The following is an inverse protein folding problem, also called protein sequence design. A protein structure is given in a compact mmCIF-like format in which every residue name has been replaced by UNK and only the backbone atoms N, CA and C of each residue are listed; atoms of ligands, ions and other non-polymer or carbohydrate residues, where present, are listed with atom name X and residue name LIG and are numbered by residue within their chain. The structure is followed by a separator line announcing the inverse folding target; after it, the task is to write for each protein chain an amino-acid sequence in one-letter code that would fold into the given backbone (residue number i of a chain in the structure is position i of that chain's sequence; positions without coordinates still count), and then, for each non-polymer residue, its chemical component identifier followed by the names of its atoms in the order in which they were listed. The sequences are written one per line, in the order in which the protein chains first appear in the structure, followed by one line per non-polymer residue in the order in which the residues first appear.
data_IF_095138276512
#
_entry.id   IF_095138276512
#
_cell.length_a   1.000
_cell.length_b   1.000
_cell.length_c   1.000
_cell.angle_alpha   90.00
_cell.angle_beta   90.00
_cell.angle_gamma   90.00
#
_symmetry.space_group_name_H-M   'P 1'
#
loop_
_entity.id
_entity.type
_entity.pdbx_description
1 polymer ?
#
# COMPACT_ATOMS: atom_id res chain seq x y z
N UNK A 1 -65.86 39.09 32.42
CA UNK A 1 -64.69 38.01 32.54
C UNK A 1 -64.61 37.81 31.33
N UNK A 2 -63.45 37.65 30.62
CA UNK A 2 -62.90 36.91 29.41
C UNK A 2 -62.42 35.77 29.55
N UNK A 3 -62.15 34.78 29.45
CA UNK A 3 -61.11 33.57 29.61
C UNK A 3 -60.74 33.78 28.08
N UNK A 4 -59.39 33.97 28.37
CA UNK A 4 -57.99 33.60 27.54
C UNK A 4 -57.77 32.05 27.36
N UNK A 5 -58.03 31.12 26.56
CA UNK A 5 -57.19 30.20 25.97
C UNK A 5 -56.19 30.23 25.40
N UNK A 6 -55.33 29.29 26.24
CA UNK A 6 -53.27 29.29 25.66
C UNK A 6 -53.66 28.45 25.09
N UNK A 7 -53.24 28.51 23.54
CA UNK A 7 -52.61 27.72 22.98
C UNK A 7 -51.39 27.09 23.01
N UNK A 8 -50.98 25.98 24.09
CA UNK A 8 -49.82 25.80 23.81
C UNK A 8 -48.93 24.90 22.84
N UNK A 9 -48.85 25.38 21.45
CA UNK A 9 -48.26 24.62 20.36
C UNK A 9 -46.66 23.87 20.98
N UNK A 10 -46.81 22.53 20.82
CA UNK A 10 -45.49 21.74 20.92
C UNK A 10 -45.29 21.39 19.92
N UNK A 11 -44.41 21.80 19.76
CA UNK A 11 -42.91 21.67 18.81
C UNK A 11 -42.73 20.42 19.11
N UNK A 12 -42.89 19.10 18.24
CA UNK A 12 -42.38 18.19 18.59
C UNK A 12 -41.03 18.23 17.78
N UNK A 13 -39.50 18.50 18.43
CA UNK A 13 -38.61 18.27 18.00
C UNK A 13 -38.32 16.34 17.43
N UNK A 14 -38.59 16.05 15.93
CA UNK A 14 -38.39 15.07 15.66
C UNK A 14 -36.31 14.76 15.42
N UNK A 15 -35.75 14.97 16.33
CA UNK A 15 -34.31 14.71 16.08
C UNK A 15 -34.15 13.63 15.06
N UNK A 16 -34.66 13.73 13.89
CA UNK A 16 -34.61 12.29 13.05
C UNK A 16 -32.73 11.83 13.42
N UNK A 17 -32.60 10.86 13.86
CA UNK A 17 -31.38 10.15 13.43
C UNK A 17 -31.00 10.04 12.39
N UNK A 18 -30.20 10.82 11.57
CA UNK A 18 -29.66 10.92 10.16
C UNK A 18 -29.00 9.46 9.57
N UNK A 19 -29.72 8.40 9.48
CA UNK A 19 -29.12 7.15 9.04
C UNK A 19 -28.51 7.39 7.78
N UNK A 20 -27.51 7.73 7.51
CA UNK A 20 -27.03 7.39 6.30
C UNK A 20 -26.85 5.90 6.33
N UNK A 21 -27.73 6.02 4.75
CA UNK A 21 -28.19 5.02 4.11
C UNK A 21 -26.90 4.70 3.13
N UNK A 22 -26.29 4.03 3.10
CA UNK A 22 -25.37 3.47 2.38
C UNK A 22 -25.58 2.61 1.34
N UNK A 23 -25.53 2.59 0.16
CA UNK A 23 -26.02 1.12 -0.99
C UNK A 23 -26.79 2.51 -1.97
N UNK A 24 -27.90 1.87 -2.54
CA UNK A 24 -28.48 2.57 -3.88
C UNK A 24 -30.18 2.05 -3.67
N UNK A 25 -31.39 2.30 -4.34
CA UNK A 25 -32.65 1.78 -4.34
C UNK A 25 -32.51 0.65 -4.56
N UNK A 26 -31.75 -0.79 -4.64
CA UNK A 26 -31.97 -2.28 -4.64
C UNK A 26 -31.54 -2.71 -3.57
N UNK A 27 -30.29 -2.14 -2.65
CA UNK A 27 -29.62 -2.51 -1.91
C UNK A 27 -29.22 -1.30 -0.69
N UNK A 28 -29.66 -1.39 0.43
CA UNK A 28 -29.21 -0.71 1.39
C UNK A 28 -28.23 -1.39 2.35
N UNK A 29 -26.77 -0.88 2.87
CA UNK A 29 -26.37 -1.37 3.35
C UNK A 29 -26.49 -0.74 5.08
N UNK A 30 -26.31 -0.97 6.10
CA UNK A 30 -25.95 -0.27 6.77
C UNK A 30 -24.21 -0.01 7.64
N UNK A 31 -23.77 0.74 7.77
CA UNK A 31 -22.50 0.45 8.20
C UNK A 31 -22.12 0.08 9.44
N UNK A 32 -20.95 -0.90 9.90
CA UNK A 32 -20.74 -1.97 10.77
C UNK A 32 -21.73 -2.87 10.41
N UNK A 33 -22.23 -3.40 9.22
CA UNK A 33 -23.00 -4.68 8.95
C UNK A 33 -21.63 -6.07 9.24
N UNK A 34 -21.80 -7.16 9.60
CA UNK A 34 -20.98 -7.75 9.67
C UNK A 34 -20.62 -8.38 8.43
N UNK A 35 -18.98 -8.55 8.10
CA UNK A 35 -18.67 -9.00 7.36
C UNK A 35 -17.96 -10.45 7.63
N UNK A 36 -16.95 -11.39 6.92
CA UNK A 36 -16.32 -12.32 7.22
C UNK A 36 -15.78 -12.39 8.03
N UNK A 37 -14.82 -11.74 8.34
CA UNK A 37 -13.70 -10.92 9.02
C UNK A 37 -13.62 -10.15 9.85
N UNK A 38 -14.25 -8.57 9.12
CA UNK A 38 -14.21 -7.79 10.34
C UNK A 38 -15.79 -6.99 9.49
N UNK A 39 -16.19 -5.88 10.05
CA UNK A 39 -17.01 -4.71 9.76
C UNK A 39 -16.80 -3.85 8.40
N UNK A 40 -18.28 -3.78 7.98
CA UNK A 40 -17.69 -3.27 6.88
C UNK A 40 -17.78 -2.05 7.24
N UNK A 41 -17.26 -0.58 6.89
CA UNK A 41 -16.85 0.39 6.90
C UNK A 41 -16.77 1.48 5.44
N UNK A 42 -17.84 1.95 5.12
CA UNK A 42 -17.44 2.43 4.00
C UNK A 42 -15.96 3.81 3.91
N UNK A 43 -15.25 3.85 2.81
CA UNK A 43 -14.12 4.56 2.84
C UNK A 43 -14.96 5.99 1.77
N UNK A 44 -14.35 6.90 2.36
CA UNK A 44 -14.84 8.61 1.83
C UNK A 44 -14.18 9.09 0.65
N UNK A 45 -14.75 9.21 -0.79
CA UNK A 45 -13.74 9.84 -1.70
C UNK A 45 -12.68 10.38 -1.48
N UNK A 46 -12.31 11.20 -0.23
CA UNK A 46 -11.67 12.03 -0.61
C UNK A 46 -10.14 11.43 0.12
N UNK A 47 -10.83 10.72 0.60
CA UNK A 47 -9.33 9.20 1.63
C UNK A 47 -9.04 8.40 0.02
N UNK A 48 -9.97 7.99 -0.36
CA UNK A 48 -9.90 6.73 -1.84
C UNK A 48 -8.68 7.91 -2.68
N UNK A 49 -9.00 9.00 -2.82
CA UNK A 49 -8.49 9.87 -3.52
C UNK A 49 -6.78 10.36 -3.13
N UNK A 50 -6.82 10.37 -1.65
CA UNK A 50 -5.45 10.69 -1.05
C UNK A 50 -4.68 9.36 -1.01
N UNK A 51 -5.26 8.08 -0.82
CA UNK A 51 -4.35 6.89 -0.78
C UNK A 51 -4.13 6.61 -2.63
N UNK A 52 -4.71 6.77 -3.29
CA UNK A 52 -4.13 7.04 -4.88
C UNK A 52 -3.44 7.87 -5.14
N UNK A 53 -3.39 8.74 -4.75
CA UNK A 53 -2.10 9.61 -4.60
C UNK A 53 -0.72 9.61 -4.05
N UNK A 54 -0.99 9.24 -2.85
CA UNK A 54 -0.10 8.54 -1.79
C UNK A 54 0.86 7.20 -2.66
N UNK A 55 0.06 6.28 -3.45
CA UNK A 55 0.34 5.34 -4.65
C UNK A 55 1.04 5.96 -5.78
N UNK A 56 0.74 7.05 -5.93
CA UNK A 56 1.73 8.11 -6.76
C UNK A 56 1.05 6.87 -8.35
N UNK A 57 -0.35 6.92 -8.13
CA UNK A 57 -1.09 6.28 -9.34
C UNK A 57 -0.98 7.00 -10.65
N UNK A 58 -0.60 6.40 -11.54
CA UNK A 58 -0.36 6.51 -13.19
C UNK A 58 -0.66 5.73 -14.17
N UNK A 59 -0.99 5.98 -15.48
CA UNK A 59 -1.28 5.79 -16.87
C UNK A 59 0.05 4.20 -16.83
N UNK A 60 -0.55 2.75 -16.98
CA UNK A 60 -0.01 1.52 -16.98
C UNK A 60 -0.45 1.16 -15.60
N UNK A 61 -0.95 1.66 -14.65
CA UNK A 61 -1.14 0.50 -13.31
C UNK A 61 -2.30 -0.07 -13.62
N UNK A 62 -2.10 -0.93 -12.70
CA UNK A 62 -3.33 -2.31 -12.27
C UNK A 62 -3.87 -2.06 -10.91
N UNK A 63 -4.69 -1.14 -10.45
CA UNK A 63 -5.14 -0.73 -8.85
C UNK A 63 -5.98 -2.92 -8.39
N UNK A 64 -5.19 -2.93 -7.81
CA UNK A 64 -6.18 -3.87 -6.63
C UNK A 64 -7.03 -3.43 -5.28
N UNK A 65 -8.14 -3.26 -4.94
CA UNK A 65 -8.32 -3.76 -3.71
C UNK A 65 -8.83 -4.55 -3.28
N UNK A 66 -8.37 -4.64 -1.66
CA UNK A 66 -8.70 -6.36 -1.57
C UNK A 66 -10.16 -5.40 -0.07
N UNK A 67 -10.64 -6.31 -0.27
CA UNK A 67 -12.25 -5.93 0.98
C UNK A 67 -13.02 -4.39 -0.01
N UNK A 68 -13.14 -4.59 -1.01
CA UNK A 68 -13.56 -3.38 -1.98
C UNK A 68 -14.64 -2.74 -1.58
N UNK A 69 -15.32 -3.60 -0.61
CA UNK A 69 -17.02 -2.81 -0.25
C UNK A 69 -17.72 -2.46 -1.35
N UNK A 70 -18.34 -1.19 -1.34
CA UNK A 70 -18.72 -0.58 -2.59
C UNK A 70 -18.27 -0.07 -3.53
N UNK A 71 -16.80 -0.40 -3.79
CA UNK A 71 -16.22 -0.02 -4.99
C UNK A 71 -15.36 1.27 -5.08
N UNK A 72 -15.06 2.19 -4.02
CA UNK A 72 -14.91 3.62 -4.40
C UNK A 72 -13.68 3.63 -4.06
N UNK A 73 -13.03 2.81 -3.87
CA UNK A 73 -11.39 2.76 -4.59
C UNK A 73 -10.75 2.40 -5.81
N UNK A 74 -11.72 1.09 -6.21
CA UNK A 74 -11.37 1.23 -7.94
C UNK A 74 -11.83 2.03 -8.73
N UNK A 75 -13.13 2.64 -8.44
CA UNK A 75 -13.84 3.31 -9.05
C UNK A 75 -13.04 4.91 -9.22
N UNK A 76 -12.77 5.28 -8.24
CA UNK A 76 -11.95 6.54 -8.00
C UNK A 76 -10.52 5.94 -8.67
N UNK A 77 -9.93 5.02 -8.84
CA UNK A 77 -8.58 4.66 -9.85
C UNK A 77 -9.21 5.23 -10.98
N UNK A 78 -9.90 4.38 -11.50
CA UNK A 78 -10.42 4.49 -12.87
C UNK A 78 -10.77 6.14 -13.31
N UNK A 79 -11.65 6.55 -12.80
CA UNK A 79 -12.42 8.00 -13.09
C UNK A 79 -11.63 8.91 -12.58
N UNK A 80 -10.75 9.06 -12.01
CA UNK A 80 -8.86 10.17 -11.83
C UNK A 80 -8.26 9.76 -12.41
N UNK A 81 -7.75 8.69 -13.04
CA UNK A 81 -6.30 8.13 -13.59
C UNK A 81 -6.44 7.39 -15.11
N UNK A 82 -7.78 6.97 -15.30
CA UNK A 82 -7.88 6.24 -16.74
C UNK A 82 -6.95 4.56 -16.05
N UNK A 83 -7.03 4.18 -15.39
CA UNK A 83 -6.71 2.99 -15.18
C UNK A 83 -7.54 1.66 -14.88
N UNK A 84 -7.30 0.95 -14.93
CA UNK A 84 -7.78 -0.42 -14.93
C UNK A 84 -7.82 -1.03 -13.10
N UNK A 85 -8.84 -1.23 -12.85
CA UNK A 85 -8.94 -1.60 -11.69
C UNK A 85 -9.79 -2.59 -11.41
N UNK A 86 -9.44 -3.77 -9.97
CA UNK A 86 -9.96 -4.77 -9.65
C UNK A 86 -10.46 -4.34 -7.82
N UNK A 87 -11.72 -5.08 -7.73
CA UNK A 87 -11.95 -4.89 -6.33
C UNK A 87 -12.16 -6.49 -6.40
N UNK A 88 -11.79 -6.64 -4.97
CA UNK A 88 -11.96 -8.26 -4.62
C UNK A 88 -12.91 -7.70 -3.15
N UNK A 89 -14.33 -8.75 -3.04
CA UNK A 89 -15.23 -8.63 -1.66
C UNK A 89 -16.16 -9.98 -1.93
N UNK A 90 -15.88 -9.68 -0.25
CA UNK A 90 -16.42 -11.42 0.25
C UNK A 90 -17.82 -11.47 -0.23
N UNK A 91 -18.56 -10.43 0.44
CA UNK A 91 -20.03 -10.23 0.14
C UNK A 91 -20.38 -9.51 -1.01
N UNK A 92 -21.37 -10.83 -1.60
CA UNK A 92 -22.13 -10.82 -2.94
C UNK A 92 -22.92 -9.69 -3.19
N UNK A 93 -23.38 -9.30 -2.17
CA UNK A 93 -24.19 -7.84 -2.38
C UNK A 93 -23.66 -6.73 -2.48
N UNK A 94 -22.69 -6.63 -1.73
CA UNK A 94 -21.71 -5.77 -1.95
C UNK A 94 -20.72 -5.35 -3.38
N UNK A 95 -20.59 -6.58 -3.87
CA UNK A 95 -19.99 -6.94 -5.05
C UNK A 95 -21.33 -6.31 -6.25
N UNK A 96 -22.61 -6.57 -5.76
CA UNK A 96 -23.86 -6.44 -6.76
C UNK A 96 -23.43 -4.68 -7.28
N UNK A 97 -23.46 -4.17 -5.54
CA UNK A 97 -23.63 -2.92 -5.35
C UNK A 97 -22.31 -1.88 -6.35
N UNK A 98 -20.89 -2.62 -5.79
CA UNK A 98 -20.22 -1.94 -6.81
C UNK A 98 -20.30 -1.40 -7.92
N UNK A 99 -20.70 -2.46 -8.73
CA UNK A 99 -20.66 -2.66 -10.31
C UNK A 99 -21.93 -1.50 -10.56
N UNK A 100 -23.19 -1.75 -9.62
CA UNK A 100 -23.92 -0.64 -10.02
C UNK A 100 -23.33 0.63 -10.20
N UNK A 101 -22.69 0.94 -8.94
CA UNK A 101 -21.56 2.01 -9.01
C UNK A 101 -20.65 3.01 -9.82
N UNK A 102 -20.15 1.30 -10.32
CA UNK A 102 -19.12 1.94 -11.79
C UNK A 102 -20.37 2.19 -12.50
N UNK A 103 -21.27 1.83 -13.01
CA UNK A 103 -22.39 2.39 -14.47
C UNK A 103 -22.84 3.21 -14.13
N UNK A 104 -22.93 4.04 -12.76
CA UNK A 104 -23.60 5.06 -12.49
C UNK A 104 -22.25 6.15 -12.43
N UNK A 105 -21.10 6.01 -12.37
CA UNK A 105 -19.80 6.47 -12.70
C UNK A 105 -19.39 6.65 -14.21
N UNK A 106 -19.75 5.85 -14.94
CA UNK A 106 -19.02 5.26 -16.18
C UNK A 106 -18.00 5.30 -16.07
N UNK A 107 -17.16 4.11 -15.36
CA UNK A 107 -16.38 3.32 -15.58
C UNK A 107 -16.62 1.62 -15.30
N UNK A 108 -17.49 1.07 -15.86
CA UNK A 108 -17.37 -0.05 -15.99
C UNK A 108 -16.81 -1.28 -17.00
N UNK A 109 -16.64 -0.31 -18.06
CA UNK A 109 -15.07 -0.44 -18.64
C UNK A 109 -13.47 -0.86 -18.36
N UNK A 110 -13.45 -0.18 -16.96
CA UNK A 110 -12.24 0.07 -16.35
C UNK A 110 -11.88 -0.98 -15.14
N UNK A 111 -13.67 -1.43 -14.57
CA UNK A 111 -13.11 -1.48 -13.46
C UNK A 111 -13.73 -2.77 -13.36
N UNK A 112 -13.62 -4.14 -12.51
CA UNK A 112 -13.85 -5.10 -12.42
C UNK A 112 -13.74 -5.39 -11.05
N UNK A 113 -15.33 -5.95 -10.46
CA UNK A 113 -15.73 -6.62 -9.03
C UNK A 113 -15.54 -8.50 -9.15
N UNK A 114 -15.07 -8.51 -8.26
CA UNK A 114 -14.93 -9.99 -8.10
C UNK A 114 -15.61 -10.88 -6.30
N UNK A 115 -16.48 -11.24 -6.51
CA UNK A 115 -16.67 -11.77 -5.20
C UNK A 115 -15.56 -12.72 -4.85
N UNK A 116 -14.96 -12.76 -3.97
CA UNK A 116 -13.93 -13.94 -3.63
C UNK A 116 -13.42 -13.72 -2.09
N UNK A 117 -12.47 -14.27 -1.55
CA UNK A 117 -12.03 -14.11 -0.34
C UNK A 117 -10.22 -14.00 -0.85
N UNK A 118 -9.85 -12.67 0.06
CA UNK A 118 -8.56 -11.81 -0.08
C UNK A 118 -7.61 -12.86 0.21
N UNK A 119 -7.78 -14.11 0.89
CA UNK A 119 -6.25 -15.26 1.04
C UNK A 119 -6.62 -16.04 0.40
N UNK A 120 -7.31 -16.27 -0.92
CA UNK A 120 -7.32 -17.48 -1.64
C UNK A 120 -7.49 -16.99 -3.27
N UNK A 121 -7.85 -15.66 -3.59
CA UNK A 121 -7.96 -14.71 -5.12
C UNK A 121 -6.30 -14.30 -5.15
N UNK A 122 -5.74 -14.38 -6.16
CA UNK A 122 -4.24 -14.09 -6.98
C UNK A 122 -4.35 -12.76 -7.71
N UNK A 123 -4.18 -11.65 -6.46
CA UNK A 123 -3.60 -10.48 -6.76
C UNK A 123 -2.27 -10.22 -7.27
N UNK A 124 -1.41 -11.10 -7.44
CA UNK A 124 0.15 -11.18 -7.61
C UNK A 124 0.36 -9.66 -9.06
N UNK A 125 -0.82 -9.34 -10.11
CA UNK A 125 -0.64 -9.08 -11.52
C UNK A 125 -0.23 -7.11 -11.15
N UNK A 126 -1.15 -7.40 -9.45
CA UNK A 126 -1.18 -5.63 -8.76
C UNK A 126 -0.13 -4.59 -9.18
N UNK A 127 -0.17 -3.62 -9.22
CA UNK A 127 1.20 -2.81 -9.15
C UNK A 127 0.77 -1.54 -8.50
N UNK A 128 -0.30 -1.72 -7.93
CA UNK A 128 -1.03 -0.89 -6.94
C UNK A 128 -1.81 -1.69 -5.88
N UNK A 129 -1.58 -1.85 -4.78
CA UNK A 129 -2.63 -2.25 -3.44
C UNK A 129 -3.23 -1.73 -2.83
N UNK A 130 -4.62 -1.44 -2.40
CA UNK A 130 -5.11 -0.98 -1.92
C UNK A 130 -5.82 -1.89 -0.51
N UNK A 131 -5.83 -1.64 0.97
CA UNK A 131 -6.02 -2.16 1.65
C UNK A 131 -6.35 -0.68 3.12
N UNK A 132 -8.37 -1.61 3.56
CA UNK A 132 -8.90 -1.28 4.38
C UNK A 132 -9.38 -1.87 5.60
N UNK A 133 -8.32 -3.27 5.88
CA UNK A 133 -9.15 -4.03 6.11
C UNK A 133 -8.92 -4.54 7.77
N UNK A 134 -7.98 -3.41 8.54
CA UNK A 134 -7.54 -3.62 10.04
C UNK A 134 -6.28 -4.55 10.33
N UNK A 135 -5.43 -4.10 11.17
CA UNK A 135 -4.00 -4.93 11.32
C UNK A 135 -3.80 -5.93 11.02
N UNK A 136 -4.49 -7.35 11.78
CA UNK A 136 -4.59 -8.38 11.92
C UNK A 136 -5.12 -9.16 10.65
N UNK A 137 -5.93 -8.59 9.52
CA UNK A 137 -5.77 -9.12 7.92
C UNK A 137 -4.43 -8.21 7.56
N UNK A 138 -4.38 -7.07 7.45
CA UNK A 138 -2.91 -6.93 6.53
C UNK A 138 -1.52 -8.00 6.86
N UNK A 139 -1.71 -8.26 8.34
CA UNK A 139 -0.61 -9.26 9.01
C UNK A 139 -0.71 -10.51 8.48
N UNK A 140 -1.61 -11.18 8.62
CA UNK A 140 -1.94 -12.19 7.33
C UNK A 140 -1.66 -12.05 6.01
N UNK A 141 -1.53 -11.04 5.09
CA UNK A 141 -1.68 -10.58 3.47
C UNK A 141 -0.24 -10.04 3.90
N UNK A 142 0.27 -9.71 4.90
CA UNK A 142 2.00 -9.35 4.46
C UNK A 142 2.84 -10.52 3.52
N UNK A 143 3.15 -11.95 3.81
CA UNK A 143 3.51 -13.11 3.20
C UNK A 143 3.27 -12.64 2.15
N UNK A 144 2.01 -12.55 1.54
CA UNK A 144 1.85 -12.72 0.15
C UNK A 144 2.42 -11.30 -0.74
N UNK A 145 2.09 -10.35 0.49
CA UNK A 145 2.52 -9.14 -0.47
C UNK A 145 3.90 -8.78 -0.46
N UNK A 146 5.06 -9.02 -0.03
CA UNK A 146 6.11 -9.27 0.14
C UNK A 146 6.84 -10.52 -0.88
N UNK A 147 5.67 -11.13 -1.34
CA UNK A 147 6.36 -12.08 -2.48
C UNK A 147 5.44 -11.46 -4.14
N UNK A 148 5.08 -10.01 -3.96
CA UNK A 148 4.34 -10.00 -5.10
C UNK A 148 5.95 -9.07 -5.82
N UNK A 149 6.13 -8.37 -7.08
CA UNK A 149 6.62 -7.70 -7.65
C UNK A 149 7.82 -6.15 -7.03
N UNK A 150 8.61 -7.00 -6.72
CA UNK A 150 9.17 -5.34 -6.69
C UNK A 150 8.63 -4.08 -7.35
N UNK A 151 8.29 -3.24 -6.36
CA UNK A 151 8.15 -2.19 -6.83
C UNK A 151 6.58 -1.48 -7.19
N UNK A 152 5.55 -2.86 -6.18
CA UNK A 152 4.42 -2.96 -5.71
C UNK A 152 3.88 -2.06 -4.83
N UNK A 153 3.24 -1.22 -5.03
CA UNK A 153 2.57 0.29 -4.03
C UNK A 153 1.66 -0.20 -3.43
N UNK A 154 1.87 -0.45 -1.83
CA UNK A 154 0.90 -1.12 -0.70
C UNK A 154 -0.02 -0.19 -0.48
N UNK A 155 -1.11 0.46 -0.19
CA UNK A 155 -1.56 2.07 0.23
C UNK A 155 -2.43 0.68 1.83
N UNK A 156 -2.16 1.13 2.79
CA UNK A 156 -3.38 1.15 3.85
C UNK A 156 -3.94 2.17 4.29
N UNK A 157 -5.24 2.35 4.08
CA UNK A 157 -6.39 3.52 5.13
C UNK A 157 -5.84 2.93 7.12
N UNK A 158 -5.46 3.74 7.63
CA UNK A 158 -5.65 3.42 9.38
C UNK A 158 -4.83 2.49 9.97
N UNK A 159 -4.63 1.95 9.18
CA UNK A 159 -3.69 0.04 9.55
C UNK A 159 -2.41 -0.21 9.36
N UNK A 160 -2.06 -0.81 10.63
CA UNK A 160 -0.34 -1.18 9.67
C UNK A 160 -0.25 -1.99 9.56
N UNK A 161 1.00 -2.75 9.24
CA UNK A 161 1.48 -4.00 8.86
C UNK A 161 2.42 -4.62 9.80
N UNK A 162 1.88 -4.29 11.15
CA UNK A 162 3.00 -4.66 12.48
C UNK A 162 3.96 -4.31 12.42
N UNK A 163 5.14 -4.83 12.49
CA UNK A 163 6.60 -4.57 12.09
C UNK A 163 7.37 -4.30 11.07
N UNK A 164 6.28 -4.36 10.09
CA UNK A 164 6.90 -3.65 8.54
C UNK A 164 6.42 -2.24 8.70
N UNK A 165 8.21 -1.40 8.64
CA UNK A 165 7.63 -0.09 8.34
C UNK A 165 7.37 0.19 7.09
N UNK A 166 6.31 1.43 7.22
CA UNK A 166 5.96 2.14 6.03
C UNK A 166 6.80 2.97 5.62
N UNK A 167 7.00 2.65 3.67
CA UNK A 167 7.78 3.99 3.54
C UNK A 167 7.45 5.36 3.70
N UNK A 168 6.51 5.43 3.71
CA UNK A 168 5.71 7.18 4.14
C UNK A 168 4.69 6.91 4.50
N UNK A 169 3.82 7.93 5.10
CA UNK A 169 2.77 8.21 6.32
C UNK A 169 2.34 9.68 5.52
N UNK A 170 1.38 9.63 5.46
CA UNK A 170 0.53 10.82 5.40
C UNK A 170 -0.95 10.87 6.56
N UNK A 171 -1.09 12.21 6.88
CA UNK A 171 -2.42 11.95 7.54
C UNK A 171 -2.88 12.29 6.76
N UNK A 172 -4.31 11.54 6.19
CA UNK A 172 -5.51 11.86 5.51
C UNK A 172 -6.15 12.73 5.90
N UNK A 173 -6.67 14.34 5.68
CA UNK A 173 -7.76 15.16 6.92
C UNK A 173 -9.14 14.84 6.10
N UNK A 174 -10.30 14.27 6.58
CA UNK A 174 -11.50 14.56 6.17
C UNK A 174 -11.71 15.94 6.04
N UNK A 175 -12.81 15.93 5.36
CA UNK A 175 -12.86 17.12 4.75
C UNK A 175 -13.73 17.74 5.90
N UNK A 176 -14.46 18.85 5.62
CA UNK A 176 -15.14 19.91 7.18
C UNK A 176 -16.63 19.12 7.61
N UNK A 177 -16.73 18.35 7.07
CA UNK A 177 -18.02 17.57 7.14
C UNK A 177 -18.33 16.33 8.32
N UNK A 178 -17.16 15.85 8.60
CA UNK A 178 -16.54 14.71 9.39
C UNK A 178 -16.87 14.81 10.91
N UNK A 179 -18.40 13.84 10.86
CA UNK A 179 -18.57 13.37 12.26
C UNK A 179 -17.61 12.50 12.62
N UNK A 180 -16.85 13.17 13.61
CA UNK A 180 -15.61 12.38 14.61
C UNK A 180 -14.05 12.01 13.99
N UNK A 181 -13.37 12.81 14.03
CA UNK A 181 -12.10 12.85 14.21
C UNK A 181 -11.16 11.56 14.52
N UNK A 182 -11.37 10.70 14.19
CA UNK A 182 -10.18 9.66 14.08
C UNK A 182 -8.94 10.35 13.10
N UNK A 183 -8.11 10.09 13.39
CA UNK A 183 -7.05 10.53 12.75
C UNK A 183 -6.73 9.21 11.82
N UNK A 184 -7.11 9.73 10.64
CA UNK A 184 -7.13 8.85 9.41
C UNK A 184 -5.66 9.12 8.70
N UNK A 185 -4.56 7.81 8.91
CA UNK A 185 -3.27 7.98 8.36
C UNK A 185 -3.63 6.74 7.12
N UNK A 186 -2.95 7.06 5.88
CA UNK A 186 -2.25 6.66 5.17
C UNK A 186 -1.23 6.53 5.23
N UNK A 187 -0.93 5.12 5.05
CA UNK A 187 0.44 4.18 4.90
C UNK A 187 0.90 3.50 3.51
N UNK A 188 2.05 3.62 3.26
CA UNK A 188 2.59 3.42 1.88
C UNK A 188 3.76 2.49 2.19
N UNK A 189 4.08 1.00 1.99
CA UNK A 189 4.97 0.18 1.23
C UNK A 189 5.29 0.41 0.15
N UNK A 190 6.65 -0.28 -0.44
CA UNK A 190 6.95 -0.39 -1.66
C UNK A 190 7.69 -1.88 -1.66
N UNK A 191 7.20 -2.53 -2.25
CA UNK A 191 7.63 -4.10 -2.23
C UNK A 191 8.76 -4.12 -2.46
N UNK A 192 9.61 -4.59 -1.65
CA UNK A 192 11.65 -4.74 -2.04
C UNK A 192 11.53 -5.98 -2.64
N UNK A 193 12.62 -5.45 -3.54
CA UNK A 193 13.55 -6.88 -4.39
C UNK A 193 14.08 -7.53 -3.32
N UNK A 194 13.82 -8.88 -3.16
CA UNK A 194 14.66 -9.95 -2.53
C UNK A 194 16.34 -10.23 -2.92
N UNK A 195 17.20 -9.80 -2.00
CA UNK A 195 18.65 -9.82 -2.04
C UNK A 195 19.29 -10.54 -0.97
N UNK A 196 18.00 -10.98 -0.24
CA UNK A 196 19.39 -12.40 1.24
C UNK A 196 19.79 -13.21 0.33
N UNK A 197 20.90 -13.23 1.23
CA UNK A 197 21.84 -14.25 0.38
C UNK A 197 23.22 -13.52 0.08
N UNK A 198 23.99 -14.49 -0.60
CA UNK A 198 25.66 -14.49 -0.70
C UNK A 198 25.71 -13.89 -2.18
N UNK A 199 26.25 -12.43 -2.54
CA UNK A 199 26.49 -12.35 -3.94
C UNK A 199 27.88 -11.85 -3.97
N UNK A 200 28.57 -12.11 -5.64
CA UNK A 200 30.18 -11.75 -5.62
C UNK A 200 29.80 -10.41 -6.56
N UNK A 201 30.65 -9.48 -6.30
CA UNK A 201 31.05 -8.64 -6.28
C UNK A 201 32.18 -8.20 -7.04
N UNK A 202 32.43 -6.92 -8.06
CA UNK A 202 33.21 -6.27 -9.06
C UNK A 202 33.63 -4.64 -8.73
N UNK A 203 34.27 -4.45 -9.01
CA UNK A 203 34.14 -2.72 -9.26
C UNK A 203 34.32 -2.14 -7.96
N UNK A 204 34.78 -3.15 -7.02
CA UNK A 204 34.81 -2.22 -5.41
C UNK A 204 35.85 -1.64 -4.93
N UNK A 205 36.28 -0.29 -4.87
CA UNK A 205 37.50 0.20 -4.66
C UNK A 205 38.38 -0.80 -3.73
N UNK A 206 39.53 -1.14 -4.04
CA UNK A 206 40.66 -1.70 -3.51
C UNK A 206 40.61 -3.35 -3.12
N UNK A 207 39.45 -4.07 -3.51
CA UNK A 207 39.13 -5.33 -3.42
C UNK A 207 38.38 -5.60 -4.59
N UNK A 208 39.71 -6.47 -4.95
CA UNK A 208 39.24 -7.28 -6.68
C UNK A 208 38.31 -8.30 -6.92
N UNK A 209 37.89 -8.99 -5.64
CA UNK A 209 36.73 -10.19 -5.69
C UNK A 209 36.11 -9.63 -4.13
N UNK A 210 35.11 -9.76 -4.41
CA UNK A 210 34.44 -9.82 -2.62
C UNK A 210 32.82 -10.70 -3.34
N UNK A 211 32.91 -11.42 -2.12
CA UNK A 211 31.75 -11.95 -1.67
C UNK A 211 30.59 -10.95 -0.68
N UNK A 212 29.91 -9.98 -0.82
CA UNK A 212 28.49 -9.71 -0.38
C UNK A 212 27.90 -10.33 0.37
N UNK A 213 27.60 -10.73 1.68
CA UNK A 213 26.64 -11.70 2.25
C UNK A 213 25.50 -10.65 2.72
N UNK A 214 24.42 -10.25 2.32
CA UNK A 214 23.04 -9.64 2.57
C UNK A 214 21.87 -10.83 3.78
N UNK A 215 21.70 -9.89 4.42
CA UNK A 215 21.00 -10.15 5.59
C UNK A 215 19.94 -9.49 5.71
N UNK A 216 18.10 -9.77 4.95
CA UNK A 216 17.18 -8.77 4.61
C UNK A 216 16.16 -8.61 5.98
N UNK A 217 15.84 -7.71 6.55
CA UNK A 217 14.39 -7.76 6.83
C UNK A 217 13.54 -6.62 6.60
N UNK A 218 12.42 -7.07 4.77
CA UNK A 218 11.84 -6.24 4.51
C UNK A 218 12.87 -5.16 3.52
N UNK A 219 12.37 -4.01 4.34
CA UNK A 219 13.26 -2.79 3.12
C UNK A 219 14.60 -2.32 4.12
N UNK A 220 15.03 -3.37 4.59
CA UNK A 220 16.31 -3.16 5.13
C UNK A 220 17.24 -3.95 5.09
N UNK A 221 18.17 -4.22 5.04
CA UNK A 221 19.20 -5.57 5.49
C UNK A 221 20.79 -4.74 6.22
N UNK A 222 20.82 -5.64 6.36
CA UNK A 222 22.63 -6.07 7.25
C UNK A 222 23.47 -6.77 6.21
N UNK A 223 24.63 -6.37 6.26
CA UNK A 223 25.90 -7.43 5.77
C UNK A 223 26.63 -7.29 5.54
N UNK A 224 27.91 -8.02 5.19
CA UNK A 224 29.02 -7.68 5.53
C UNK A 224 30.35 -8.39 3.44
N UNK A 225 30.99 -7.27 3.46
CA UNK A 225 32.23 -7.75 2.33
C UNK A 225 32.70 -8.60 2.95
N UNK A 226 33.13 -9.67 2.17
CA UNK A 226 33.66 -10.51 2.68
C UNK A 226 35.29 -10.65 1.36
N UNK A 227 36.40 -10.27 1.77
CA UNK A 227 37.60 -11.09 1.53
C UNK A 227 38.34 -12.18 1.58
N UNK A 228 38.39 -13.01 0.95
CA UNK A 228 39.59 -14.39 1.40
C UNK A 228 40.52 -13.65 2.06
N UNK A 229 41.18 -14.13 3.48
CA UNK A 229 42.29 -13.67 4.44
C UNK A 229 42.32 -12.75 4.87
N UNK A 230 40.90 -11.41 4.65
CA UNK A 230 40.65 -10.28 5.32
C UNK A 230 39.77 -10.36 6.23
N UNK A 231 39.65 -9.15 7.51
CA UNK A 231 38.52 -9.03 8.27
C UNK A 231 37.59 -8.48 7.32
N UNK A 232 36.35 -8.90 7.58
CA UNK A 232 34.94 -8.42 6.68
C UNK A 232 34.42 -7.03 7.30
N UNK A 233 34.18 -6.67 6.12
CA UNK A 233 33.70 -5.13 6.38
C UNK A 233 32.24 -5.15 6.24
N UNK A 234 32.02 -4.20 7.43
CA UNK A 234 30.16 -4.31 7.43
C UNK A 234 29.59 -2.91 6.49
N UNK A 235 28.29 -3.82 6.08
CA UNK A 235 27.75 -2.60 5.59
C UNK A 235 27.07 -1.72 6.31
N UNK A 236 26.53 -0.51 6.46
CA UNK A 236 26.28 0.71 6.63
C UNK A 236 24.67 1.27 5.97
N UNK A 237 23.80 1.44 6.93
CA UNK A 237 22.61 2.31 6.30
C UNK A 237 21.90 1.08 4.98
N UNK A 238 21.79 0.00 5.33
CA UNK A 238 21.26 -0.71 3.94
C UNK A 238 19.65 -0.52 3.73
N UNK A 239 19.08 -0.15 2.59
CA UNK A 239 17.97 0.12 2.18
C UNK A 239 17.82 -0.44 0.72
N UNK A 240 16.34 -0.98 0.96
CA UNK A 240 16.05 -1.52 -0.66
C UNK A 240 14.22 -0.49 -0.76
N UNK A 241 13.84 -0.07 -2.43
CA UNK A 241 12.72 0.27 -2.57
C UNK A 241 12.59 0.28 -3.76
N UNK A 242 11.86 -0.82 -3.63
CA UNK A 242 11.56 -1.74 -5.20
C UNK A 242 12.62 -2.40 -5.56
N UNK A 243 13.31 -1.87 -6.82
CA UNK A 243 14.26 -2.61 -7.02
C UNK A 243 15.97 -1.33 -7.20
N UNK A 244 15.30 -0.62 -6.15
CA UNK A 244 16.54 0.45 -6.10
C UNK A 244 17.00 -0.32 -4.63
N UNK A 245 18.62 -0.40 -4.66
CA UNK A 245 19.12 -0.42 -3.85
C UNK A 245 20.38 0.62 -3.14
N UNK A 246 20.62 0.64 -2.16
CA UNK A 246 21.65 1.82 -1.38
C UNK A 246 22.44 1.06 -0.26
N UNK A 247 23.69 1.31 0.05
CA UNK A 247 24.03 1.14 1.22
C UNK A 247 25.80 1.84 1.73
N UNK A 248 26.42 1.99 2.36
CA UNK A 248 27.23 2.59 2.57
C UNK A 248 28.46 1.37 3.35
N UNK A 249 29.98 1.71 2.75
CA UNK A 249 30.93 0.92 3.70
C UNK A 249 32.04 1.57 3.80
N UNK A 250 33.31 1.28 4.76
CA UNK A 250 34.29 2.34 4.92
C UNK A 250 35.16 0.54 4.65
N UNK A 251 36.15 1.72 3.67
CA UNK A 251 37.80 0.93 3.24
C UNK A 251 39.13 1.86 3.38
N UNK A 252 39.77 1.79 4.01
CA UNK A 252 41.02 2.28 4.13
C UNK A 252 40.86 3.48 4.86
N UNK A 253 39.80 3.67 6.08
CA UNK A 253 39.54 5.15 6.11
C UNK A 253 38.46 5.88 5.50
N UNK A 254 38.12 5.16 4.15
CA UNK A 254 37.42 6.09 3.23
C UNK A 254 35.98 5.41 3.24
N UNK A 255 35.22 6.30 3.31
CA UNK A 255 33.62 6.30 3.42
C UNK A 255 33.13 5.81 2.01
N UNK A 256 32.41 5.21 1.51
CA UNK A 256 31.91 4.73 0.21
C UNK A 256 30.29 4.79 0.22
N UNK A 257 29.67 5.14 -0.47
CA UNK A 257 27.97 5.18 -0.49
C UNK A 257 28.19 4.29 -2.05
N UNK A 258 26.94 3.35 -1.86
CA UNK A 258 26.41 2.71 -3.39
C UNK A 258 25.25 2.43 -3.44
N UNK A 259 24.73 3.01 -4.54
CA UNK A 259 23.53 2.90 -5.41
C UNK A 259 23.38 2.34 -6.42
N UNK A 260 22.43 1.58 -6.84
CA UNK A 260 22.61 0.67 -7.47
C UNK A 260 20.47 0.34 -8.06
N UNK A 261 21.04 -0.48 -8.81
CA UNK A 261 19.09 -1.43 -9.27
C UNK A 261 19.71 -2.62 -9.27
N UNK A 262 18.56 -3.75 -8.69
CA UNK A 262 18.72 -5.05 -8.64
C UNK A 262 18.13 -5.05 -10.07
N UNK A 263 18.22 -6.14 -10.88
CA UNK A 263 17.29 -7.06 -11.96
C UNK A 263 17.12 -8.63 -11.88
N UNK A 264 16.74 -9.24 -10.74
CA UNK A 264 16.80 -10.98 -10.26
C UNK A 264 18.22 -10.83 -9.72
N UNK A 265 18.84 -12.20 -9.89
CA UNK A 265 19.63 -12.47 -9.90
C UNK A 265 21.36 -11.48 -9.87
N UNK A 266 21.15 -10.16 -10.89
CA UNK A 266 21.96 -9.18 -10.96
C UNK A 266 21.91 -8.01 -10.30
N UNK A 267 23.11 -7.36 -10.02
CA UNK A 267 22.67 -5.94 -9.17
C UNK A 267 23.58 -4.69 -10.46
N UNK A 268 23.73 -3.89 -10.15
CA UNK A 268 24.27 -2.83 -10.69
C UNK A 268 24.18 -1.42 -9.95
N UNK A 269 25.54 -1.00 -10.00
CA UNK A 269 25.10 0.51 -9.43
C UNK A 269 26.47 1.30 -9.49
N UNK A 270 26.54 2.60 -8.74
CA UNK A 270 27.61 3.31 -8.78
C UNK A 270 28.37 3.96 -7.37
N UNK A 271 29.35 4.32 -7.29
CA UNK A 271 29.88 4.64 -6.27
C UNK A 271 29.60 5.97 -6.03
N UNK A 272 29.63 6.72 -4.81
CA UNK A 272 29.49 8.11 -4.49
C UNK A 272 28.58 9.11 -5.26
N UNK A 273 28.10 8.79 -6.35
CA UNK A 273 27.36 9.26 -7.10
C UNK A 273 28.23 9.11 -8.71
N UNK A 274 29.32 8.42 -8.85
CA UNK A 274 30.31 8.64 -9.45
C UNK A 274 30.07 7.74 -10.68
N UNK A 275 29.58 8.20 -12.14
CA UNK A 275 29.28 7.15 -13.39
C UNK A 275 30.39 6.42 -13.66
N UNK A 276 31.78 6.94 -13.15
CA UNK A 276 32.59 5.88 -13.83
C UNK A 276 32.94 4.95 -12.87
N UNK A 277 32.65 5.06 -11.07
CA UNK A 277 32.89 3.96 -10.58
C UNK A 277 31.87 2.97 -10.84
N UNK A 278 31.41 2.03 -11.29
CA UNK A 278 30.96 0.85 -11.59
C UNK A 278 30.97 -0.33 -10.77
N UNK A 279 29.93 -0.59 -9.89
CA UNK A 279 29.54 -2.22 -9.29
C UNK A 279 28.72 -2.47 -9.88
N UNK A 280 29.32 -3.79 -10.13
CA UNK A 280 27.91 -4.62 -10.28
C UNK A 280 28.35 -6.15 -9.37
N UNK A 281 26.95 -6.68 -9.29
CA UNK A 281 26.72 -7.77 -8.16
C UNK A 281 26.36 -9.00 -8.89
N UNK A 282 26.34 -10.26 -8.67
CA UNK A 282 25.81 -11.43 -9.15
C UNK A 282 25.63 -12.52 -8.29
N UNK A 283 24.50 -12.89 -8.08
CA UNK A 283 23.58 -13.69 -6.90
C UNK A 283 24.52 -15.39 -7.22
N UNK A 284 25.11 -15.56 -5.95
CA UNK A 284 25.62 -16.90 -5.92
C UNK A 284 24.56 -17.72 -5.80
#
# INVERSE_FOLDING_TARGET
MRFRILIALFVSLNAGCAFFNFGDDQFRLQMGAPGKDIVWVPTKVDIATQMLVLAQVKSGDLVYDLGSGDGVIPIQAAKQYGVRAVGIEYNPDLVALSKRNAIRENVQNLVTFKQGDIFVEDFSSATVLTLFLGESLNLKLMPTILKMKPGTRVVSNSFRMGAWLPDQEVRVRPGETSLGSLNEIAYLWIVPANIDGTWAFTGLPNIDKAAIRFIQNKQFFDGSINQQGKQSIALEDGRIRGNGIEFEFVVNSKKYSFKGLINGSQMSGILNGDPKLIVTGKRL
#
